data_IF_961216399772
#
_entry.id   IF_961216399772
#
_cell.length_a   1.000
_cell.length_b   1.000
_cell.length_c   1.000
_cell.angle_alpha   90.00
_cell.angle_beta   90.00
_cell.angle_gamma   90.00
#
_symmetry.space_group_name_H-M   'P 1'
#
loop_
_entity.id
_entity.type
_entity.pdbx_description
1 polymer ?
#
# COMPACT_ATOMS: atom_id res chain seq x y z
N UNK A 1 -0.69 18.42 -3.45
CA UNK A 1 0.21 17.73 -2.27
C UNK A 1 -0.36 18.79 -0.80
N UNK A 2 -0.87 18.00 -0.25
CA UNK A 2 -0.96 18.84 1.36
C UNK A 2 -0.02 19.36 2.34
N UNK A 3 -0.33 20.27 2.12
CA UNK A 3 0.40 21.12 3.36
C UNK A 3 0.79 20.78 4.52
N UNK A 4 1.73 20.75 5.13
CA UNK A 4 2.19 20.36 6.40
C UNK A 4 2.03 21.60 7.61
N UNK A 5 1.46 20.85 8.69
CA UNK A 5 1.99 22.20 9.32
C UNK A 5 3.01 22.11 10.47
N UNK A 6 3.96 23.14 10.63
CA UNK A 6 5.16 23.52 11.28
C UNK A 6 5.04 22.77 12.08
N UNK A 7 5.79 22.16 12.40
CA UNK A 7 6.22 20.81 13.45
C UNK A 7 5.65 19.60 13.50
N UNK A 8 5.33 19.46 11.93
CA UNK A 8 4.49 17.74 11.87
C UNK A 8 5.43 17.42 11.00
N UNK A 9 5.76 16.02 11.01
CA UNK A 9 6.37 15.33 9.82
C UNK A 9 5.68 14.82 9.23
N UNK A 10 6.03 15.32 7.42
CA UNK A 10 4.68 15.09 6.63
C UNK A 10 5.01 13.18 6.11
N UNK A 11 3.76 12.56 5.93
CA UNK A 11 3.43 11.07 5.33
C UNK A 11 4.50 11.00 4.10
N UNK A 12 5.00 9.94 3.78
CA UNK A 12 5.72 9.31 2.55
C UNK A 12 4.29 9.45 1.32
N UNK A 13 4.38 9.82 0.27
CA UNK A 13 3.66 9.85 -0.86
C UNK A 13 3.09 8.59 -1.18
N UNK A 14 2.74 7.93 -0.66
CA UNK A 14 2.21 6.58 -1.14
C UNK A 14 0.32 6.49 -0.69
N UNK A 15 0.38 6.26 -1.88
CA UNK A 15 -1.05 5.72 -1.99
C UNK A 15 -1.35 4.75 -2.46
N UNK A 16 -2.76 3.78 -1.78
CA UNK A 16 -3.37 2.84 -2.50
C UNK A 16 -4.50 3.37 -3.15
N UNK A 17 -5.37 2.33 -3.81
CA UNK A 17 -6.74 2.07 -4.32
C UNK A 17 -6.93 0.75 -4.10
N UNK A 18 -8.23 0.03 -4.19
CA UNK A 18 -9.41 -0.86 -4.67
C UNK A 18 -9.98 -0.58 -5.22
N UNK A 19 -9.90 -1.47 -6.73
CA UNK A 19 -10.59 -1.93 -7.91
C UNK A 19 -11.67 -3.02 -7.17
N UNK A 20 -13.16 -2.70 -8.04
CA UNK A 20 -13.80 -4.02 -7.57
C UNK A 20 -13.32 -4.58 -8.90
N UNK A 21 -14.42 -6.04 -9.25
CA UNK A 21 -14.36 -6.74 -10.24
C UNK A 21 -14.40 -6.85 -11.34
N UNK A 22 -15.11 -5.37 -11.39
CA UNK A 22 -15.60 -4.32 -12.49
C UNK A 22 -14.26 -3.74 -12.97
N UNK A 23 -13.24 -3.25 -12.33
CA UNK A 23 -12.42 -2.19 -12.64
C UNK A 23 -12.52 -0.62 -11.49
N UNK A 24 -13.66 -1.03 -11.02
CA UNK A 24 -14.20 0.20 -10.90
C UNK A 24 -13.62 0.69 -9.16
N UNK A 25 -12.73 2.01 -8.93
CA UNK A 25 -12.53 2.38 -8.09
C UNK A 25 -13.56 2.86 -6.74
N UNK A 26 -13.41 1.60 -5.77
CA UNK A 26 -14.12 1.84 -4.46
C UNK A 26 -13.36 2.21 -3.69
N UNK A 27 -12.29 2.39 -2.97
CA UNK A 27 -11.80 2.58 -2.25
C UNK A 27 -10.28 3.63 -2.66
N UNK A 28 -9.83 4.65 -1.94
CA UNK A 28 -8.53 5.71 -1.59
C UNK A 28 -8.09 5.93 -0.63
N UNK A 29 -6.89 5.50 -0.40
CA UNK A 29 -6.22 5.94 0.62
C UNK A 29 -4.88 6.34 0.55
N UNK A 30 -4.40 7.54 1.09
CA UNK A 30 -2.90 7.03 1.75
C UNK A 30 -1.87 7.03 2.46
N UNK A 31 -1.04 6.95 3.05
CA UNK A 31 -0.63 6.85 4.17
C UNK A 31 -0.72 7.76 4.97
N UNK A 32 -1.00 7.61 6.50
CA UNK A 32 -1.70 8.69 7.52
C UNK A 32 -0.81 8.63 9.01
N UNK A 33 0.22 8.01 8.72
CA UNK A 33 0.78 7.49 10.36
C UNK A 33 1.29 8.52 11.11
N UNK A 34 1.97 9.38 9.83
CA UNK A 34 2.19 10.62 10.66
C UNK A 34 0.70 11.55 10.97
N UNK A 35 -0.08 11.85 10.20
CA UNK A 35 -0.67 12.17 9.88
C UNK A 35 -1.87 12.04 11.50
N UNK A 36 -2.18 10.94 11.87
CA UNK A 36 -3.26 10.57 12.77
C UNK A 36 -2.53 10.09 14.25
N UNK A 37 -1.23 9.63 13.67
CA UNK A 37 -0.43 8.61 14.77
C UNK A 37 -0.48 7.58 15.17
N UNK A 38 -1.41 6.79 14.11
CA UNK A 38 -1.75 5.38 14.11
C UNK A 38 -0.41 4.64 13.57
N UNK A 39 0.46 3.46 13.93
CA UNK A 39 1.42 2.82 13.42
C UNK A 39 0.87 2.45 12.34
N UNK A 40 -0.22 1.75 12.00
CA UNK A 40 -0.95 0.81 11.09
C UNK A 40 -1.60 1.34 9.95
N UNK A 41 -1.61 2.92 10.05
CA UNK A 41 -2.29 3.57 8.94
C UNK A 41 -1.43 3.91 7.74
N UNK A 42 -0.78 2.58 6.95
CA UNK A 42 -0.53 2.67 6.11
C UNK A 42 -1.33 2.74 5.36
N UNK A 43 -0.79 3.10 3.56
CA UNK A 43 -2.02 3.03 2.88
C UNK A 43 -2.98 2.22 2.46
N UNK A 44 -2.29 1.36 2.43
CA UNK A 44 -3.01 -0.33 2.02
C UNK A 44 -4.23 -0.66 3.24
N UNK A 45 -3.61 -0.42 4.67
CA UNK A 45 -4.64 -1.31 5.22
C UNK A 45 -5.84 -0.06 5.29
N UNK A 46 -5.49 1.28 4.87
CA UNK A 46 -7.21 2.34 4.99
C UNK A 46 -7.89 1.95 4.06
N UNK A 47 -7.11 1.36 2.65
CA UNK A 47 -7.66 1.42 1.59
C UNK A 47 -8.54 -0.09 1.83
N UNK A 48 -8.53 -1.11 2.21
CA UNK A 48 -8.68 -1.99 2.33
C UNK A 48 -9.75 -1.65 3.53
N UNK A 49 -9.49 -1.01 4.86
CA UNK A 49 -11.00 -1.28 5.69
C UNK A 49 -12.19 -0.05 4.50
N UNK A 50 -11.85 1.00 3.80
CA UNK A 50 -13.14 1.82 3.18
C UNK A 50 -13.58 0.81 2.32
N UNK A 51 -12.61 -0.04 1.56
CA UNK A 51 -13.28 -1.30 0.47
C UNK A 51 -14.10 -2.04 1.14
N UNK A 52 -13.86 -2.43 2.34
CA UNK A 52 -14.46 -3.69 3.03
C UNK A 52 -16.12 -2.67 3.39
N UNK A 53 -15.68 -1.52 4.15
CA UNK A 53 -17.08 -0.87 4.24
C UNK A 53 -18.07 -0.31 3.22
N UNK A 54 -17.34 0.03 2.24
CA UNK A 54 -17.76 0.24 1.10
C UNK A 54 -18.64 -0.68 -0.03
N UNK A 55 -18.44 -2.07 0.16
CA UNK A 55 -18.99 -3.33 -0.11
C UNK A 55 -19.99 -3.85 0.83
N UNK A 56 -19.61 -3.83 2.93
CA UNK A 56 -20.38 -4.14 3.44
C UNK A 56 -19.72 -5.63 3.65
N UNK A 57 -18.63 -5.96 3.54
CA UNK A 57 -18.07 -7.24 3.65
C UNK A 57 -16.77 -7.49 3.58
N UNK A 58 -16.50 -8.10 4.52
CA UNK A 58 -14.32 -8.18 5.34
C UNK A 58 -14.01 -9.01 3.90
N UNK A 59 -14.68 -9.78 3.15
CA UNK A 59 -13.87 -10.62 1.72
C UNK A 59 -13.91 -9.94 0.86
N UNK A 60 -12.59 -9.51 0.32
CA UNK A 60 -12.17 -8.50 -0.82
C UNK A 60 -12.59 -9.00 -2.51
N UNK A 61 -13.09 -10.31 -2.29
CA UNK A 61 -13.13 -11.12 -2.87
C UNK A 61 -12.78 -10.92 -4.90
N UNK A 62 -12.47 -11.20 -5.88
CA UNK A 62 -12.03 -10.34 -6.97
C UNK A 62 -11.87 -9.33 -7.15
N UNK A 63 -11.42 -8.10 -5.76
CA UNK A 63 -11.03 -6.59 -5.99
C UNK A 63 -9.61 -6.93 -5.98
N UNK A 64 -8.91 -5.76 -6.56
CA UNK A 64 -7.18 -5.45 -6.96
C UNK A 64 -7.12 -4.70 -6.14
N UNK A 65 -5.94 -4.80 -5.43
CA UNK A 65 -5.57 -3.82 -4.49
C UNK A 65 -4.14 -3.32 -5.48
N UNK A 66 -4.30 -2.08 -5.30
CA UNK A 66 -3.06 -1.23 -6.18
C UNK A 66 -2.13 -0.58 -5.33
N UNK A 67 -1.15 -0.36 -5.45
CA UNK A 67 -0.36 0.57 -4.60
C UNK A 67 1.34 1.02 -5.15
N UNK A 68 1.41 2.17 -4.59
CA UNK A 68 2.73 2.83 -5.48
C UNK A 68 4.10 2.25 -4.89
N UNK A 69 3.99 1.82 -3.47
CA UNK A 69 5.03 0.91 -3.31
C UNK A 69 4.83 -0.39 -2.72
N UNK A 70 5.94 -1.67 -2.66
CA UNK A 70 5.55 -2.98 -2.58
C UNK A 70 5.02 -2.99 -1.29
N UNK A 71 4.22 -4.06 -1.09
CA UNK A 71 3.38 -3.88 0.62
C UNK A 71 4.16 -4.66 1.82
N UNK A 72 4.81 -3.29 2.97
CA UNK A 72 5.48 -4.91 3.92
C UNK A 72 4.82 -5.55 5.01
N UNK A 73 5.43 -6.56 5.45
CA UNK A 73 4.58 -7.47 6.03
C UNK A 73 3.26 -7.47 6.74
N UNK A 74 3.01 -6.45 7.03
CA UNK A 74 1.66 -5.84 7.46
C UNK A 74 0.84 -6.51 6.90
N UNK A 75 0.64 -5.23 5.75
CA UNK A 75 -0.38 -4.76 4.81
C UNK A 75 -0.16 -5.77 3.30
N UNK A 76 0.82 -6.93 3.26
CA UNK A 76 0.56 -8.12 2.89
C UNK A 76 0.11 -9.03 3.68
N UNK A 77 0.20 -9.48 4.88
CA UNK A 77 -0.68 -9.82 5.49
C UNK A 77 -2.40 -9.48 5.70
N UNK A 78 -2.31 -8.06 5.91
CA UNK A 78 -3.88 -8.02 5.29
C UNK A 78 -4.45 -7.78 3.88
N UNK A 79 -3.94 -7.54 3.31
CA UNK A 79 -4.03 -8.28 1.93
C UNK A 79 -4.96 -9.90 1.60
N UNK A 80 -3.92 -10.25 2.27
CA UNK A 80 -4.25 -12.02 2.43
C UNK A 80 -5.55 -11.74 3.27
N UNK A 81 -5.64 -11.86 4.42
CA UNK A 81 -6.55 -11.44 4.79
C UNK A 81 -8.10 -11.44 4.34
N UNK A 82 -7.74 -10.30 4.22
CA UNK A 82 -9.07 -9.81 3.46
C UNK A 82 -9.28 -10.44 1.80
N UNK A 83 -8.75 -11.20 1.49
CA UNK A 83 -8.78 -12.35 0.39
C UNK A 83 -9.34 -11.61 -0.86
N UNK A 84 -8.18 -10.20 -1.26
CA UNK A 84 -8.19 -9.98 -2.29
C UNK A 84 -7.77 -10.68 -3.11
N UNK A 85 -7.94 -10.40 -4.34
CA UNK A 85 -7.81 -11.19 -5.99
C UNK A 85 -6.68 -11.59 -6.53
N UNK A 86 -6.11 -9.59 -6.56
CA UNK A 86 -4.71 -9.52 -6.80
C UNK A 86 -4.26 -8.21 -6.38
N UNK A 87 -2.68 -8.49 -6.37
CA UNK A 87 -2.00 -7.05 -5.60
C UNK A 87 -1.13 -7.20 -7.05
N UNK A 88 -1.03 -5.46 -7.07
CA UNK A 88 -0.29 -4.78 -8.20
C UNK A 88 0.66 -3.78 -7.41
N UNK A 89 2.05 -3.68 -7.37
CA UNK A 89 2.19 -2.49 -7.28
C UNK A 89 2.99 -1.77 -8.14
N UNK A 90 4.05 -0.84 -7.73
CA UNK A 90 4.54 -0.03 -8.51
C UNK A 90 6.39 -0.29 -7.98
N UNK A 91 6.90 0.65 -7.52
CA UNK A 91 8.21 0.14 -7.01
C UNK A 91 7.99 -0.89 -6.20
N UNK A 92 9.61 -1.60 -6.32
CA UNK A 92 10.02 -2.52 -4.97
C UNK A 92 10.49 -2.37 -3.63
N UNK A 93 10.35 -2.23 -2.53
CA UNK A 93 10.62 -2.60 -1.06
C UNK A 93 11.45 -3.42 -0.91
N UNK A 94 13.07 -2.94 -1.07
CA UNK A 94 14.59 -4.38 -0.66
C UNK A 94 14.20 -4.13 0.83
N UNK A 95 13.88 -3.18 1.18
CA UNK A 95 14.04 -3.35 2.73
C UNK A 95 12.90 -4.07 3.88
N UNK A 96 11.33 -3.54 3.43
CA UNK A 96 10.44 -3.93 3.86
C UNK A 96 9.44 -4.74 3.01
N UNK A 97 9.87 -5.10 1.38
CA UNK A 97 8.80 -5.35 0.65
C UNK A 97 8.58 -6.95 1.07
N UNK A 98 7.50 -7.45 1.68
CA UNK A 98 6.66 -8.90 1.77
C UNK A 98 5.96 -9.33 0.24
N UNK A 99 5.77 -8.79 -0.58
CA UNK A 99 5.57 -9.40 -2.05
C UNK A 99 6.76 -9.51 -3.25
N UNK A 100 7.42 -10.22 -2.56
CA UNK A 100 8.65 -10.67 -3.54
C UNK A 100 10.40 -9.76 -3.56
N UNK A 101 10.31 -8.75 -2.79
CA UNK A 101 11.72 -8.33 -2.73
C UNK A 101 12.44 -9.39 -1.03
N UNK A 102 12.30 -8.63 -0.02
CA UNK A 102 12.82 -9.25 1.11
C UNK A 102 11.50 -10.37 1.80
N UNK A 103 10.42 -10.60 1.52
CA UNK A 103 9.53 -11.76 1.85
C UNK A 103 8.91 -11.85 0.69
N UNK A 104 8.31 -12.81 0.51
CA UNK A 104 7.33 -13.35 -0.24
C UNK A 104 5.99 -13.74 0.14
N UNK A 105 5.32 -12.77 0.97
CA UNK A 105 4.40 -13.83 2.21
C UNK A 105 3.15 -13.98 1.17
N UNK A 106 2.58 -13.16 -0.08
CA UNK A 106 1.86 -13.75 -0.96
C UNK A 106 1.79 -14.91 -1.53
N UNK A 107 2.85 -14.98 -1.82
CA UNK A 107 3.35 -16.50 -2.99
C UNK A 107 3.45 -17.62 -1.95
N UNK A 108 3.61 -17.34 -0.39
CA UNK A 108 4.20 -18.72 0.70
C UNK A 108 2.61 -19.63 0.35
N UNK A 109 3.43 -20.75 0.52
CA UNK A 109 2.19 -21.90 0.14
C UNK A 109 1.73 -22.16 1.36
N UNK A 110 1.64 -21.48 2.60
CA UNK A 110 1.04 -21.36 4.07
C UNK A 110 0.41 -21.10 4.54
N UNK A 111 0.08 -19.68 3.48
CA UNK A 111 -0.75 -18.81 3.43
C UNK A 111 -2.30 -19.87 2.86
N UNK A 112 -3.65 -19.45 3.69
CA UNK A 112 -5.01 -20.04 3.01
C UNK A 112 -5.36 -19.49 1.80
N UNK A 113 -4.54 -18.42 1.23
CA UNK A 113 -5.43 -17.32 0.12
C UNK A 113 -3.87 -16.88 -0.56
N UNK A 114 -4.25 -16.85 -1.74
CA UNK A 114 -2.81 -16.31 -2.43
C UNK A 114 -2.88 -15.55 -3.41
N UNK A 115 -3.19 -14.38 -2.98
CA UNK A 115 -3.47 -13.19 -4.81
C UNK A 115 -2.68 -13.40 -5.68
N UNK A 116 -3.53 -12.99 -7.06
CA UNK A 116 -1.90 -12.73 -7.97
C UNK A 116 -1.17 -11.62 -7.35
N UNK A 117 0.04 -11.17 -7.86
CA UNK A 117 0.91 -10.33 -7.93
C UNK A 117 1.84 -9.90 -9.09
N UNK A 118 1.34 -8.85 -9.13
CA UNK A 118 1.99 -8.21 -10.25
C UNK A 118 3.08 -7.01 -9.73
N UNK A 119 4.19 -6.68 -9.72
CA UNK A 119 4.66 -5.65 -9.21
C UNK A 119 5.82 -5.14 -10.51
N UNK A 120 6.42 -4.16 -10.33
CA UNK A 120 7.01 -3.50 -10.99
C UNK A 120 6.25 -2.26 -12.26
N UNK A 121 5.12 -2.20 -12.18
CA UNK A 121 3.96 -1.07 -12.84
C UNK A 121 4.11 0.21 -12.86
N UNK A 122 4.71 0.79 -13.58
CA UNK A 122 5.36 2.39 -13.65
C UNK A 122 6.55 2.60 -12.83
N UNK A 123 7.78 1.63 -12.36
CA UNK A 123 8.80 1.14 -11.19
C UNK A 123 9.07 2.53 -11.22
N UNK A 124 9.50 3.11 -12.34
CA UNK A 124 10.52 4.66 -11.96
C UNK A 124 9.66 5.94 -11.45
N UNK A 125 8.76 5.89 -11.88
CA UNK A 125 7.32 7.03 -11.37
C UNK A 125 7.39 6.76 -10.12
N UNK A 126 6.93 5.42 -9.60
CA UNK A 126 6.78 5.60 -8.38
C UNK A 126 8.38 5.52 -7.30
N UNK A 127 8.89 5.15 -7.73
CA UNK A 127 10.27 5.13 -7.33
C UNK A 127 10.44 6.40 -6.90
N UNK A 128 10.53 7.09 -7.93
CA UNK A 128 11.27 8.81 -8.16
C UNK A 128 10.46 8.93 -7.00
N UNK A 129 9.08 9.25 -6.51
CA UNK A 129 8.46 9.80 -5.32
C UNK A 129 8.69 9.63 -3.88
N UNK A 130 9.14 8.15 -3.73
CA UNK A 130 9.98 7.89 -3.12
C UNK A 130 10.87 8.71 -2.74
N UNK A 131 11.81 8.39 -3.23
CA UNK A 131 13.58 8.62 -3.17
C UNK A 131 13.32 10.42 -3.38
N UNK A 132 12.71 10.98 -3.86
CA UNK A 132 12.54 12.80 -3.95
C UNK A 132 12.04 13.01 -2.35
N UNK A 133 11.03 12.65 -1.65
CA UNK A 133 10.44 12.50 -0.32
C UNK A 133 11.77 12.53 0.70
N UNK A 134 12.26 11.02 0.21
CA UNK A 134 13.77 10.65 1.33
C UNK A 134 14.81 11.98 1.12
N UNK A 135 14.97 12.44 -0.15
CA UNK A 135 16.21 13.63 -0.37
C UNK A 135 15.35 14.85 0.05
N UNK A 136 13.99 15.48 0.60
CA UNK A 136 13.70 16.83 0.51
C UNK A 136 13.98 16.57 2.38
N UNK A 137 13.24 15.16 3.00
CA UNK A 137 13.71 15.04 4.12
C UNK A 137 15.39 15.01 4.82
N UNK A 138 15.65 14.84 4.29
CA UNK A 138 17.38 14.75 4.64
C UNK A 138 18.08 16.34 4.44
N UNK A 139 17.68 17.25 3.73
CA UNK A 139 17.87 18.62 3.82
C UNK A 139 17.10 19.07 4.61
N UNK A 140 15.86 18.79 5.04
CA UNK A 140 15.27 19.63 6.36
C UNK A 140 16.10 19.09 7.58
N UNK A 141 16.60 18.18 7.97
CA UNK A 141 17.33 17.51 8.59
C UNK A 141 18.60 18.26 8.91
N UNK A 142 19.32 18.64 8.01
CA UNK A 142 20.79 18.98 7.76
C UNK A 142 20.59 20.70 8.16
#
# INVERSE_FOLDING_TARGET
MRPTSPGVTPDLPLGAIVLSANGEVIARARNEREATGDPTAHAEVLALRAAAAQLGEWRLTDCTLVVTLEPCPMCAGAAAMARVGRVVFGAWNEEYGAAGSHWDLLRDRRMAHRPEVVGGVLEEECGRLVLDFMAERREEKA
#
